data_IF_992848230241
#
_entry.id   IF_992848230241
#
_cell.length_a   1.000
_cell.length_b   1.000
_cell.length_c   1.000
_cell.angle_alpha   90.00
_cell.angle_beta   90.00
_cell.angle_gamma   90.00
#
_symmetry.space_group_name_H-M   'P 1'
#
loop_
_entity.id
_entity.type
_entity.pdbx_description
1 polymer ?
#
# COMPACT_ATOMS: atom_id res chain seq x y z
N UNK A 1 -12.55 -0.15 5.74
CA UNK A 1 -11.86 0.34 6.72
C UNK A 1 -11.41 1.78 7.03
N UNK A 2 -11.43 2.61 7.59
CA UNK A 2 -11.68 4.49 8.00
C UNK A 2 -10.20 4.95 7.21
N UNK A 3 -9.83 5.93 7.47
CA UNK A 3 -9.03 6.55 6.94
C UNK A 3 -7.52 6.62 7.74
N UNK A 4 -8.04 6.20 9.61
CA UNK A 4 -7.25 6.23 10.17
C UNK A 4 -6.76 5.23 10.35
N UNK A 5 -7.61 3.71 10.15
CA UNK A 5 -7.48 2.62 10.32
C UNK A 5 -6.37 2.09 9.22
N UNK A 6 -6.59 3.05 7.87
CA UNK A 6 -5.25 2.87 6.62
C UNK A 6 -4.26 3.07 7.05
N UNK A 7 -4.36 4.56 7.70
CA UNK A 7 -3.01 5.64 7.72
C UNK A 7 -2.08 4.65 9.06
N UNK A 8 -2.58 3.67 9.92
CA UNK A 8 -2.09 3.20 10.92
C UNK A 8 -1.72 2.21 10.69
N UNK A 9 -2.53 1.31 9.66
CA UNK A 9 -2.00 -0.07 9.20
C UNK A 9 -0.58 0.22 8.33
N UNK A 10 -0.51 1.04 7.61
CA UNK A 10 0.45 1.71 6.71
C UNK A 10 1.70 2.12 7.60
N UNK A 11 1.95 2.65 8.43
CA UNK A 11 2.86 2.99 9.26
C UNK A 11 3.34 2.16 9.83
N UNK A 12 2.31 0.73 10.45
CA UNK A 12 2.65 -0.56 11.17
C UNK A 12 3.02 -1.45 10.25
N UNK A 13 3.01 -1.13 8.67
CA UNK A 13 3.66 -2.50 7.90
C UNK A 13 4.84 -2.17 6.95
N UNK A 14 4.98 -0.65 7.61
CA UNK A 14 6.63 0.36 7.22
C UNK A 14 7.49 -0.13 8.27
N UNK A 15 6.80 0.37 9.27
CA UNK A 15 7.41 0.25 10.57
C UNK A 15 7.82 -1.43 11.03
N UNK A 16 6.55 -1.94 10.62
CA UNK A 16 6.85 -3.37 11.17
C UNK A 16 7.47 -4.21 9.83
N UNK A 17 8.05 -3.71 8.85
CA UNK A 17 9.14 -4.11 7.94
C UNK A 17 10.39 -3.69 8.03
N UNK A 18 10.62 -2.36 8.95
CA UNK A 18 11.59 -1.68 9.44
C UNK A 18 12.31 -2.63 10.99
N UNK A 19 11.35 -2.54 11.61
CA UNK A 19 11.37 -3.25 12.87
C UNK A 19 11.21 -4.72 13.17
N UNK A 20 10.41 -5.58 12.39
CA UNK A 20 10.15 -7.19 11.87
C UNK A 20 10.72 -7.67 10.59
N UNK A 21 10.91 -7.23 9.96
CA UNK A 21 11.56 -7.42 8.28
C UNK A 21 13.10 -8.23 8.61
N UNK A 22 13.74 -7.91 9.95
CA UNK A 22 15.31 -8.85 10.39
C UNK A 22 14.45 -9.99 10.93
N UNK A 23 13.67 -10.04 11.59
CA UNK A 23 13.50 -11.37 12.80
C UNK A 23 12.16 -12.81 12.00
N UNK A 24 11.95 -12.32 10.43
CA UNK A 24 11.00 -13.66 9.94
C UNK A 24 11.79 -13.87 9.13
N UNK A 25 13.00 -13.64 8.22
CA UNK A 25 13.43 -14.23 7.16
C UNK A 25 14.73 -14.99 7.38
N UNK A 26 15.29 -14.75 8.91
CA UNK A 26 16.51 -15.82 9.48
C UNK A 26 16.30 -16.76 10.34
N UNK A 27 15.50 -17.32 10.48
CA UNK A 27 15.04 -18.05 11.31
C UNK A 27 14.51 -19.44 10.47
N UNK A 28 14.15 -19.65 9.64
CA UNK A 28 13.71 -20.70 8.38
C UNK A 28 15.10 -21.24 7.68
N UNK A 29 16.39 -20.70 7.65
CA UNK A 29 17.25 -21.78 6.87
C UNK A 29 18.19 -22.51 8.05
N UNK A 30 17.75 -22.88 9.20
CA UNK A 30 18.95 -23.81 10.04
C UNK A 30 17.91 -24.55 11.13
N UNK A 31 16.91 -25.67 10.46
CA UNK A 31 16.77 -26.58 11.68
C UNK A 31 17.10 -28.07 10.55
N UNK A 32 18.18 -29.13 11.14
CA UNK A 32 17.83 -30.53 10.87
C UNK A 32 16.91 -31.08 10.44
N UNK A 33 16.39 -31.79 8.80
CA UNK A 33 15.38 -32.62 8.80
C UNK A 33 15.74 -34.13 9.40
N UNK A 34 15.02 -34.51 10.52
CA UNK A 34 14.89 -35.87 10.94
C UNK A 34 14.54 -36.67 10.26
N UNK A 35 15.13 -37.86 9.85
CA UNK A 35 14.88 -38.85 9.25
C UNK A 35 13.51 -40.01 9.87
N UNK A 36 12.90 -40.29 8.57
CA UNK A 36 12.42 -41.60 8.59
C UNK A 36 11.00 -42.11 7.44
N UNK A 37 10.92 -43.26 6.54
CA UNK A 37 11.94 -44.73 6.60
C UNK A 37 11.54 -44.66 4.66
N UNK A 38 12.81 -45.36 4.35
CA UNK A 38 12.95 -45.99 2.93
C UNK A 38 11.71 -47.49 3.12
N UNK A 39 11.00 -46.99 2.13
CA UNK A 39 10.24 -48.10 1.46
C UNK A 39 10.28 -48.65 -0.03
N UNK A 40 11.52 -49.33 -0.58
CA UNK A 40 11.70 -50.02 -1.87
C UNK A 40 10.55 -50.87 -2.88
N UNK A 41 10.58 -49.80 -4.04
CA UNK A 41 9.78 -50.68 -4.90
C UNK A 41 10.69 -50.01 -6.41
N UNK A 42 11.02 -51.09 -6.97
CA UNK A 42 11.98 -51.78 -8.15
C UNK A 42 11.43 -50.37 -9.88
N UNK A 43 12.61 -49.85 -10.26
CA UNK A 43 11.80 -49.61 -11.53
C UNK A 43 12.05 -51.08 -12.89
N UNK A 44 11.27 -50.90 -13.83
CA UNK A 44 11.66 -51.21 -15.09
C UNK A 44 11.60 -50.18 -16.15
N UNK A 45 12.77 -50.62 -17.11
CA UNK A 45 13.28 -50.01 -18.52
C UNK A 45 12.43 -49.64 -19.29
N UNK A 46 13.60 -49.09 -20.21
CA UNK A 46 13.20 -49.52 -21.95
C UNK A 46 11.99 -47.73 -22.81
N UNK A 47 11.84 -47.57 -23.51
CA UNK A 47 13.07 -47.61 -24.81
C UNK A 47 13.27 -46.69 -25.35
N UNK A 48 14.20 -46.07 -26.54
CA UNK A 48 14.64 -45.37 -27.86
C UNK A 48 13.84 -45.38 -29.04
N UNK A 49 13.44 -44.02 -29.23
CA UNK A 49 13.38 -44.24 -30.83
C UNK A 49 13.01 -42.42 -31.23
N UNK A 50 13.31 -41.93 -32.18
CA UNK A 50 14.43 -42.04 -33.16
C UNK A 50 14.59 -40.53 -34.14
N UNK A 51 15.17 -40.15 -34.35
CA UNK A 51 15.31 -38.71 -35.22
C UNK A 51 14.05 -38.33 -35.98
N UNK A 52 14.48 -37.10 -36.35
CA UNK A 52 14.45 -36.28 -38.01
C UNK A 52 14.80 -34.73 -37.65
N UNK A 53 15.80 -34.15 -38.11
CA UNK A 53 15.98 -33.33 -38.93
C UNK A 53 15.91 -31.59 -38.64
N UNK A 54 16.80 -30.86 -38.78
CA UNK A 54 16.89 -29.60 -38.87
C UNK A 54 16.83 -29.13 -40.46
N UNK A 55 16.29 -28.07 -40.71
CA UNK A 55 17.37 -27.14 -40.91
C UNK A 55 17.15 -25.76 -40.84
N UNK A 56 18.10 -24.96 -40.07
CA UNK A 56 18.47 -23.27 -39.61
C UNK A 56 18.25 -22.16 -41.33
N UNK A 57 17.73 -21.66 -40.64
CA UNK A 57 17.92 -20.29 -42.12
C UNK A 57 17.85 -19.06 -41.20
N UNK A 58 18.94 -18.70 -41.70
CA UNK A 58 20.17 -17.40 -41.69
C UNK A 58 19.02 -16.09 -41.33
N UNK A 59 20.21 -15.49 -40.74
CA UNK A 59 20.09 -14.11 -40.67
C UNK A 59 20.07 -13.20 -41.76
N UNK A 60 18.88 -11.84 -41.31
CA UNK A 60 19.16 -10.94 -42.40
C UNK A 60 18.79 -9.64 -41.08
N UNK A 61 20.26 -8.97 -40.95
CA UNK A 61 20.73 -7.70 -40.31
C UNK A 61 19.76 -6.44 -41.23
N UNK A 62 18.97 -5.61 -40.35
CA UNK A 62 18.88 -4.31 -40.49
C UNK A 62 18.71 -3.84 -39.38
N UNK A 63 20.30 -2.91 -39.38
CA UNK A 63 20.99 -1.76 -38.64
C UNK A 63 19.82 -0.77 -38.68
N UNK A 64 18.48 -0.96 -37.58
CA UNK A 64 18.24 0.07 -36.91
C UNK A 64 19.00 0.67 -36.02
N UNK A 65 19.75 2.30 -36.25
CA UNK A 65 20.61 2.65 -35.53
C UNK A 65 19.28 3.40 -34.23
N UNK A 66 18.99 2.71 -33.37
CA UNK A 66 18.15 3.68 -32.58
C UNK A 66 19.12 3.76 -31.69
N UNK A 67 18.76 5.34 -31.65
CA UNK A 67 19.69 6.52 -30.80
C UNK A 67 18.32 6.24 -29.43
N UNK A 68 19.62 5.35 -28.50
CA UNK A 68 19.31 5.45 -27.53
C UNK A 68 19.42 7.09 -26.78
N UNK A 69 18.56 7.21 -26.83
CA UNK A 69 18.30 8.81 -25.66
C UNK A 69 18.89 8.52 -24.72
N UNK A 70 20.06 9.17 -24.35
CA UNK A 70 20.28 9.08 -22.77
C UNK A 70 19.31 10.09 -22.10
N UNK A 71 19.23 9.13 -20.61
CA UNK A 71 18.26 9.11 -19.74
C UNK A 71 18.20 10.98 -19.29
N UNK A 72 17.47 11.77 -19.59
CA UNK A 72 17.84 12.81 -18.94
C UNK A 72 18.27 12.83 -17.79
N UNK A 73 19.06 13.60 -17.15
CA UNK A 73 19.45 13.54 -16.03
C UNK A 73 18.04 14.14 -14.91
N UNK A 74 17.61 13.17 -14.53
CA UNK A 74 16.56 13.68 -13.57
C UNK A 74 17.23 14.85 -12.64
N UNK A 75 16.64 16.08 -12.47
CA UNK A 75 16.56 17.27 -11.83
C UNK A 75 16.63 16.93 -10.26
N UNK A 76 17.67 16.69 -9.63
CA UNK A 76 17.61 16.75 -8.28
C UNK A 76 16.37 17.86 -7.07
N UNK A 77 15.45 17.38 -6.80
CA UNK A 77 14.38 18.39 -6.27
C UNK A 77 14.77 17.90 -4.14
N UNK A 78 14.61 19.05 -3.95
CA UNK A 78 14.22 18.86 -2.18
C UNK A 78 12.87 19.21 -1.94
N UNK A 79 12.73 17.94 -1.57
CA UNK A 79 10.88 17.77 -1.41
C UNK A 79 10.72 17.99 0.12
N UNK A 80 11.52 17.98 1.16
CA UNK A 80 11.37 18.40 2.84
C UNK A 80 12.57 18.73 3.43
N UNK A 81 12.90 19.58 4.48
CA UNK A 81 13.73 19.98 5.59
C UNK A 81 13.11 19.40 6.82
N UNK A 82 14.07 18.76 7.64
CA UNK A 82 13.55 18.23 8.64
C UNK A 82 15.42 18.70 9.25
N UNK A 83 14.60 19.83 10.53
CA UNK A 83 15.94 20.31 11.21
C UNK A 83 16.40 21.58 10.06
N UNK A 84 17.99 20.55 10.03
CA UNK A 84 18.72 21.10 9.11
C UNK A 84 19.06 20.08 7.71
N UNK A 85 18.20 18.80 7.29
CA UNK A 85 18.71 17.49 6.85
C UNK A 85 17.47 17.93 5.93
N UNK A 86 18.25 17.66 5.20
CA UNK A 86 17.39 17.97 3.62
C UNK A 86 16.77 16.23 2.86
N UNK A 87 15.82 16.12 2.81
CA UNK A 87 15.42 15.32 2.10
C UNK A 87 15.06 15.38 0.78
N UNK A 88 15.48 14.39 -0.01
CA UNK A 88 15.79 15.09 -1.85
C UNK A 88 14.63 13.98 -2.41
N UNK A 89 14.42 14.18 -3.65
CA UNK A 89 13.71 13.68 -4.62
C UNK A 89 14.34 12.23 -5.01
N UNK A 90 15.88 12.26 -4.95
CA UNK A 90 16.25 11.02 -5.37
C UNK A 90 16.50 10.11 -3.61
N UNK A 91 16.71 10.82 -2.84
CA UNK A 91 16.12 9.76 -1.39
C UNK A 91 15.26 9.47 -1.07
N UNK A 92 13.63 9.81 -1.75
CA UNK A 92 12.83 9.43 -2.19
C UNK A 92 12.57 8.12 -3.36
N UNK A 93 13.10 8.43 -4.18
CA UNK A 93 12.83 7.65 -5.31
C UNK A 93 13.82 6.52 -5.05
N UNK A 94 14.96 6.50 -4.28
CA UNK A 94 15.53 5.21 -3.66
C UNK A 94 15.13 4.42 -2.68
N UNK A 95 14.34 5.27 -1.82
CA UNK A 95 13.16 4.38 -0.55
C UNK A 95 12.40 3.85 -1.30
N UNK A 96 11.80 4.78 -2.57
CA UNK A 96 10.01 4.10 -2.94
C UNK A 96 10.78 2.67 -3.67
N UNK A 97 11.83 2.49 -4.43
CA UNK A 97 12.65 1.35 -5.28
C UNK A 97 13.02 0.82 -4.15
N UNK A 98 13.46 0.17 -2.98
CA UNK A 98 13.77 -0.46 -2.14
C UNK A 98 12.30 -1.30 -1.15
N UNK A 99 11.44 -1.13 -1.71
CA UNK A 99 10.09 -1.54 -1.08
C UNK A 99 9.82 -2.75 -2.29
N UNK A 100 9.16 -3.61 -1.53
CA UNK A 100 8.87 -4.87 -2.58
C UNK A 100 7.37 -4.49 -3.35
N UNK A 101 7.41 -4.99 -4.79
CA UNK A 101 6.38 -4.01 -5.32
C UNK A 101 5.23 -3.80 -5.56
N UNK A 102 4.68 -4.66 -4.24
CA UNK A 102 3.45 -4.20 -3.81
C UNK A 102 2.85 -3.02 -2.88
N UNK A 103 4.01 -3.14 -2.19
CA UNK A 103 4.02 -2.13 -1.11
C UNK A 103 4.44 -0.05 -2.20
N UNK A 104 5.11 -0.62 -3.08
CA UNK A 104 5.75 0.44 -4.19
C UNK A 104 4.69 0.48 -5.06
N UNK A 105 3.49 -0.25 -5.21
CA UNK A 105 2.00 0.65 -5.85
C UNK A 105 1.65 1.27 -5.19
N UNK A 106 1.54 1.50 -4.36
CA UNK A 106 0.43 1.61 -2.59
C UNK A 106 0.71 3.28 -2.74
N UNK A 107 2.34 3.60 -3.01
CA UNK A 107 2.72 5.03 -2.59
C UNK A 107 3.47 5.51 -3.74
N UNK A 108 3.55 5.14 -5.18
CA UNK A 108 3.50 5.96 -6.34
C UNK A 108 2.23 6.88 -6.51
N UNK A 109 1.23 6.16 -5.97
CA UNK A 109 0.54 7.33 -6.23
C UNK A 109 -0.57 8.34 -4.73
N UNK A 110 0.72 7.85 -3.30
CA UNK A 110 0.40 8.33 -2.53
C UNK A 110 1.30 9.20 -1.75
N UNK A 111 2.10 9.75 -2.87
CA UNK A 111 3.57 10.14 -2.44
C UNK A 111 3.69 11.44 -1.94
N UNK A 112 2.76 12.17 -1.41
CA UNK A 112 2.81 12.60 0.03
C UNK A 112 2.84 12.33 0.92
N UNK A 113 1.94 10.74 1.54
CA UNK A 113 2.32 10.17 2.80
C UNK A 113 3.25 9.15 2.73
N UNK A 114 3.95 8.97 1.38
CA UNK A 114 5.50 8.25 1.41
C UNK A 114 6.21 9.11 2.21
N UNK A 115 6.34 11.33 1.47
CA UNK A 115 7.45 11.68 2.06
C UNK A 115 6.90 11.90 3.63
N UNK A 116 5.92 11.93 3.72
CA UNK A 116 5.62 12.07 5.26
C UNK A 116 6.22 10.80 6.08
N UNK A 117 6.39 9.63 5.89
CA UNK A 117 6.63 8.71 6.28
C UNK A 117 8.98 8.75 6.24
N UNK A 118 9.26 9.19 4.97
CA UNK A 118 10.83 9.59 5.58
C UNK A 118 10.98 10.40 5.97
N UNK A 119 10.18 11.75 6.46
CA UNK A 119 10.19 12.59 7.17
C UNK A 119 10.21 12.10 8.81
N UNK A 120 9.13 11.44 9.21
CA UNK A 120 9.12 10.32 10.62
C UNK A 120 10.71 9.77 10.61
N UNK A 121 11.45 8.83 9.42
CA UNK A 121 12.14 8.13 9.62
C UNK A 121 13.44 8.99 10.12
N UNK A 122 13.36 10.20 9.19
CA UNK A 122 14.45 11.07 9.26
C UNK A 122 14.57 11.58 10.56
N UNK A 123 13.07 12.36 11.09
CA UNK A 123 13.61 12.34 13.20
C UNK A 123 13.63 11.23 13.78
N UNK A 124 13.13 10.48 13.75
CA UNK A 124 13.66 9.52 14.70
C UNK A 124 15.69 8.94 14.38
N UNK A 125 15.78 9.40 13.07
CA UNK A 125 17.43 8.49 13.02
C UNK A 125 18.04 10.56 13.62
N UNK A 126 17.51 11.43 13.69
CA UNK A 126 18.24 11.99 14.02
C UNK A 126 18.23 12.33 15.91
N UNK A 127 16.76 11.98 16.49
CA UNK A 127 17.13 11.17 18.03
C UNK A 127 17.79 10.24 18.30
N UNK A 128 17.96 8.97 17.96
CA UNK A 128 18.68 7.58 17.79
C UNK A 128 20.13 8.38 17.75
N UNK A 129 20.66 9.41 16.59
CA UNK A 129 21.74 9.97 16.50
C UNK A 129 21.74 10.99 18.06
N UNK A 130 20.81 11.82 18.56
CA UNK A 130 21.09 12.49 19.68
C UNK A 130 21.44 11.63 20.61
N UNK A 131 20.78 11.13 21.04
CA UNK A 131 21.04 9.67 21.93
C UNK A 131 22.24 9.05 22.06
N UNK A 132 23.34 9.42 20.90
CA UNK A 132 24.17 8.51 20.98
C UNK A 132 24.33 6.93 20.72
N UNK A 133 22.93 6.20 20.30
CA UNK A 133 22.98 4.84 20.28
C UNK A 133 24.31 4.84 18.99
N UNK A 134 24.62 5.58 18.44
CA UNK A 134 25.65 4.20 17.27
C UNK A 134 27.05 4.13 18.27
N UNK A 135 27.35 4.70 19.52
CA UNK A 135 28.21 4.86 20.23
C UNK A 135 28.10 3.06 21.07
N UNK A 136 26.85 2.56 21.24
CA UNK A 136 26.92 1.18 22.10
C UNK A 136 27.18 0.16 21.22
N UNK A 137 28.35 -0.57 21.60
CA UNK A 137 28.75 -1.67 21.56
C UNK A 137 27.81 -2.13 21.06
N UNK A 138 26.80 -2.84 21.38
CA UNK A 138 25.76 -3.83 19.77
C UNK A 138 25.03 -3.16 18.71
N UNK A 139 25.05 -1.98 19.39
CA UNK A 139 24.39 -1.20 17.56
C UNK A 139 25.83 -1.05 16.59
N UNK A 140 26.95 -0.68 17.46
CA UNK A 140 28.19 -0.56 16.62
C UNK A 140 28.79 -2.01 15.68
N UNK A 141 28.33 -3.29 16.31
CA UNK A 141 28.68 -4.49 16.25
C UNK A 141 27.49 -4.91 14.88
N UNK A 142 26.37 -4.21 15.18
CA UNK A 142 25.51 -4.80 13.81
C UNK A 142 25.39 -3.95 12.61
N UNK A 143 26.33 -2.56 12.66
CA UNK A 143 26.82 -1.08 12.02
C UNK A 143 27.89 -2.27 10.94
N UNK A 144 28.71 -2.88 11.60
CA UNK A 144 30.27 -3.53 11.19
C UNK A 144 29.53 -4.30 10.20
N UNK A 145 29.09 -5.58 10.60
CA UNK A 145 28.17 -6.39 9.89
C UNK A 145 27.18 -6.23 8.46
N UNK A 146 26.22 -4.98 8.90
CA UNK A 146 25.82 -3.95 7.56
C UNK A 146 25.71 -2.35 7.17
N UNK A 147 26.75 -2.55 7.72
CA UNK A 147 27.23 -0.80 7.14
C UNK A 147 26.05 -0.20 6.34
N UNK A 148 25.20 -0.87 5.16
CA UNK A 148 24.29 0.24 4.51
C UNK A 148 23.44 -0.19 5.18
N UNK A 149 23.02 -0.52 6.13
CA UNK A 149 22.14 -0.55 6.91
C UNK A 149 21.70 0.71 8.22
N UNK A 150 22.97 1.07 8.60
CA UNK A 150 23.46 2.23 9.47
C UNK A 150 21.98 2.88 10.09
N UNK A 151 21.53 3.45 9.00
CA UNK A 151 20.01 4.46 9.94
C UNK A 151 19.37 3.38 9.77
N UNK A 152 18.48 2.20 8.93
CA UNK A 152 17.83 0.93 9.69
C UNK A 152 17.83 0.69 10.83
N UNK A 153 18.99 0.14 11.83
CA UNK A 153 19.46 -0.06 12.72
C UNK A 153 20.01 0.78 13.95
N UNK A 154 19.63 2.06 13.53
CA UNK A 154 19.80 3.43 14.58
C UNK A 154 18.54 3.48 14.56
N UNK A 155 17.35 3.62 14.31
CA UNK A 155 15.73 3.70 14.42
C UNK A 155 15.52 2.31 14.98
N UNK A 156 15.78 1.14 14.72
CA UNK A 156 15.58 0.12 15.16
C UNK A 156 15.76 0.08 16.55
N UNK A 157 17.13 0.59 17.29
CA UNK A 157 17.36 0.28 18.81
C UNK A 157 17.01 1.47 19.35
N UNK A 158 16.27 2.90 18.85
CA UNK A 158 15.26 3.67 19.32
C UNK A 158 14.07 3.11 19.65
N UNK A 159 13.36 2.58 18.36
CA UNK A 159 12.04 2.18 18.57
C UNK A 159 11.99 0.86 19.36
N UNK A 160 13.44 -0.20 20.33
CA UNK A 160 13.14 -0.77 20.78
C UNK A 160 13.64 -0.24 22.29
N UNK A 161 14.78 0.97 22.71
CA UNK A 161 14.32 1.51 23.90
C UNK A 161 12.82 2.17 24.29
N UNK A 162 12.18 2.85 23.39
CA UNK A 162 11.70 3.57 23.36
C UNK A 162 10.06 2.13 24.08
N UNK A 163 10.24 0.99 23.51
CA UNK A 163 9.27 0.13 23.48
C UNK A 163 9.39 -0.84 24.67
N UNK A 164 10.97 -1.43 24.95
CA UNK A 164 10.87 -2.38 25.53
C UNK A 164 10.28 -2.56 27.31
N UNK A 165 10.05 -1.60 27.99
CA UNK A 165 9.35 -1.24 29.06
C UNK A 165 7.96 -1.24 29.34
N UNK A 166 7.26 -1.76 28.38
CA UNK A 166 5.67 -2.03 28.32
C UNK A 166 4.91 -3.29 29.48
N UNK A 167 4.40 -3.35 29.95
CA UNK A 167 4.00 -4.34 30.47
C UNK A 167 2.04 -4.36 30.45
N UNK A 168 1.98 -5.69 30.57
CA UNK A 168 0.41 -5.76 30.49
C UNK A 168 -0.03 -6.71 31.93
N UNK A 169 -1.23 -5.86 32.48
CA UNK A 169 -1.27 -6.65 34.09
C UNK A 169 -2.82 -7.25 33.38
N UNK A 170 -3.02 -8.36 34.59
CA UNK A 170 -4.07 -9.45 34.44
C UNK A 170 -5.49 -9.22 34.33
N UNK A 171 -5.87 -7.92 34.87
CA UNK A 171 -6.86 -6.87 34.69
C UNK A 171 -6.75 -6.57 33.32
N UNK A 172 -6.04 -6.09 32.27
CA UNK A 172 -6.01 -5.17 31.21
C UNK A 172 -6.46 -6.77 30.03
N UNK A 173 -5.50 -7.97 30.67
CA UNK A 173 -6.10 -9.42 29.73
C UNK A 173 -7.25 -9.89 29.86
N UNK A 174 -8.25 -9.31 31.20
CA UNK A 174 -10.03 -9.99 31.53
C UNK A 174 -10.19 -9.00 30.70
N UNK A 175 -10.09 -7.54 30.69
CA UNK A 175 -10.99 -6.62 29.74
C UNK A 175 -10.95 -7.04 28.66
N UNK A 176 -9.75 -7.28 27.78
CA UNK A 176 -9.94 -7.17 26.86
C UNK A 176 -10.25 -8.69 26.19
N UNK A 177 -10.31 -9.53 27.26
CA UNK A 177 -10.96 -10.77 26.91
C UNK A 177 -12.64 -10.89 26.88
N UNK A 178 -13.43 -9.79 27.75
CA UNK A 178 -14.72 -9.89 27.53
C UNK A 178 -15.28 -9.08 26.62
N UNK A 179 -14.74 -8.02 26.17
CA UNK A 179 -14.41 -7.54 24.41
C UNK A 179 -14.76 -8.45 23.90
N UNK A 180 -13.85 -9.75 23.32
CA UNK A 180 -13.90 -10.17 22.44
C UNK A 180 -14.58 -11.61 22.60
N UNK A 181 -14.94 -11.91 23.73
CA UNK A 181 -15.01 -13.60 23.97
C UNK A 181 -16.21 -13.77 23.26
N UNK A 182 -17.17 -12.78 22.87
CA UNK A 182 -19.08 -12.98 22.28
C UNK A 182 -18.31 -13.50 20.20
N UNK A 183 -17.11 -13.02 20.08
CA UNK A 183 -16.06 -13.98 18.56
C UNK A 183 -15.09 -15.06 18.45
N UNK A 184 -15.37 -15.51 19.77
CA UNK A 184 -14.54 -16.50 20.24
C UNK A 184 -15.57 -17.27 21.46
N UNK A 185 -16.71 -17.34 21.07
CA UNK A 185 -17.05 -18.65 22.26
C UNK A 185 -17.06 -19.73 22.79
N UNK A 186 -16.11 -20.08 22.44
CA UNK A 186 -15.64 -21.75 22.82
C UNK A 186 -14.18 -21.82 23.30
N UNK A 187 -13.70 -20.68 23.60
CA UNK A 187 -12.32 -20.48 23.87
C UNK A 187 -12.30 -19.68 25.13
N UNK A 188 -11.20 -20.21 26.59
CA UNK A 188 -11.42 -19.66 27.98
C UNK A 188 -10.28 -18.88 27.71
N UNK A 189 -10.71 -17.85 28.92
CA UNK A 189 -9.39 -17.01 29.28
C UNK A 189 -8.40 -17.71 29.14
N UNK A 190 -7.92 -18.49 29.17
CA UNK A 190 -6.71 -19.42 30.19
C UNK A 190 -6.10 -19.86 28.50
N UNK A 191 -7.19 -20.18 27.74
CA UNK A 191 -6.61 -20.76 26.81
C UNK A 191 -6.10 -19.35 25.49
N UNK A 192 -6.49 -18.41 25.53
CA UNK A 192 -6.57 -17.53 24.62
C UNK A 192 -5.17 -16.30 25.68
N UNK A 193 -5.04 -16.26 26.85
CA UNK A 193 -4.48 -15.26 27.45
C UNK A 193 -3.05 -15.09 26.98
N UNK A 194 -2.19 -16.16 26.59
CA UNK A 194 -0.94 -15.71 26.16
C UNK A 194 -1.39 -14.81 24.66
N UNK A 195 -1.90 -15.33 23.86
CA UNK A 195 -2.77 -14.59 22.70
C UNK A 195 -2.60 -13.24 22.68
N UNK A 196 -3.67 -12.98 23.66
CA UNK A 196 -4.20 -11.65 24.42
C UNK A 196 -2.90 -10.37 24.82
N UNK A 197 -2.08 -11.33 25.80
CA UNK A 197 -1.12 -11.00 26.04
C UNK A 197 0.07 -10.42 25.21
N UNK A 198 0.26 -10.89 23.65
CA UNK A 198 1.04 -10.92 22.78
C UNK A 198 0.54 -9.66 22.26
N UNK A 199 -0.68 -10.06 21.74
CA UNK A 199 -1.60 -8.86 21.34
C UNK A 199 -1.65 -7.32 22.09
N UNK A 200 -1.71 -7.53 23.49
CA UNK A 200 -1.91 -6.39 24.27
C UNK A 200 -0.55 -5.82 24.09
N UNK A 201 0.70 -6.00 24.30
CA UNK A 201 2.23 -6.08 24.58
C UNK A 201 2.39 -5.22 23.02
N UNK A 202 1.75 -5.78 21.73
CA UNK A 202 2.11 -4.99 20.56
C UNK A 202 1.03 -3.61 20.65
N UNK A 203 -0.08 -3.55 21.17
CA UNK A 203 -0.61 -2.17 20.85
C UNK A 203 -0.34 -1.67 21.76
N UNK A 204 0.15 -2.13 22.79
CA UNK A 204 0.92 -0.43 23.65
C UNK A 204 1.89 -0.26 23.63
N UNK A 205 3.10 -1.20 22.74
CA UNK A 205 4.47 -0.85 22.04
C UNK A 205 4.34 0.23 20.85
N UNK A 206 3.00 -0.07 20.06
CA UNK A 206 2.78 0.54 18.99
C UNK A 206 1.90 1.96 19.29
N UNK A 207 1.26 1.78 20.61
CA UNK A 207 0.53 3.58 21.02
C UNK A 207 2.06 4.07 21.45
N UNK A 208 2.88 3.64 22.34
CA UNK A 208 4.07 4.93 22.94
C UNK A 208 5.25 4.99 22.30
N UNK A 209 5.34 3.71 21.10
CA UNK A 209 5.86 4.52 19.84
C UNK A 209 5.14 5.33 19.01
N UNK A 210 3.85 5.97 18.73
CA UNK A 210 2.99 6.52 18.27
C UNK A 210 2.83 7.78 18.92
N UNK A 211 2.84 8.14 20.30
CA UNK A 211 3.31 9.19 21.50
C UNK A 211 4.68 9.82 21.22
N UNK A 212 5.87 8.86 21.61
CA UNK A 212 7.42 9.35 20.74
C UNK A 212 7.34 10.07 19.66
N UNK A 213 6.63 9.56 18.42
CA UNK A 213 7.05 10.28 17.08
C UNK A 213 6.56 11.23 17.17
N UNK A 214 5.29 11.44 18.20
CA UNK A 214 4.10 12.73 17.70
C UNK A 214 5.10 13.59 18.84
N UNK A 215 5.27 13.62 19.81
CA UNK A 215 6.58 14.36 20.68
C UNK A 215 7.26 14.91 20.24
N UNK A 216 8.64 14.13 19.12
CA UNK A 216 9.45 14.74 18.36
C UNK A 216 9.41 15.52 17.22
N UNK A 217 7.88 15.18 16.70
CA UNK A 217 7.31 15.77 15.29
C UNK A 217 6.71 17.35 16.00
N UNK A 218 6.89 17.54 17.16
CA UNK A 218 5.78 18.43 17.66
C UNK A 218 7.07 19.26 17.81
N UNK A 219 8.27 18.85 18.03
CA UNK A 219 9.16 20.01 18.30
C UNK A 219 10.35 19.53 17.28
N UNK A 220 10.12 19.26 16.49
CA UNK A 220 11.45 19.30 15.06
C UNK A 220 10.71 20.52 14.08
N UNK A 221 11.69 20.76 13.57
CA UNK A 221 11.51 22.05 11.97
C UNK A 221 11.23 21.56 11.09
N UNK A 222 9.58 21.34 10.67
CA UNK A 222 9.87 21.03 9.30
C UNK A 222 9.27 21.59 8.31
N UNK A 223 9.95 21.47 7.04
CA UNK A 223 9.36 22.55 5.75
C UNK A 223 9.27 21.06 5.27
N UNK A 224 8.00 21.33 4.17
CA UNK A 224 7.86 20.94 2.76
C UNK A 224 7.92 21.58 1.33
N UNK A 225 8.42 20.97 0.32
CA UNK A 225 8.36 21.49 -0.78
C UNK A 225 6.84 21.82 -1.39
N UNK A 226 6.02 22.74 -0.94
CA UNK A 226 4.32 22.91 -1.24
C UNK A 226 4.17 23.15 -2.71
N UNK A 227 5.32 23.25 -3.49
CA UNK A 227 5.01 23.33 -5.12
C UNK A 227 5.12 21.56 -5.69
N UNK A 228 5.84 21.17 -5.14
CA UNK A 228 6.14 19.57 -5.26
C UNK A 228 4.80 19.12 -4.78
N UNK A 229 4.29 19.23 -3.71
CA UNK A 229 3.18 18.85 -2.88
C UNK A 229 1.70 19.02 -4.07
N UNK A 230 1.46 19.96 -4.22
CA UNK A 230 0.89 20.32 -4.97
C UNK A 230 0.33 19.82 -6.32
N UNK A 231 1.86 19.96 -6.76
CA UNK A 231 1.92 18.37 -7.88
C UNK A 231 1.39 17.37 -8.00
N UNK A 232 1.80 16.50 -7.07
CA UNK A 232 1.34 15.30 -6.38
C UNK A 232 -0.38 15.33 -6.19
N UNK A 233 -0.76 16.61 -5.80
CA UNK A 233 -2.24 16.52 -5.13
C UNK A 233 -3.17 16.71 -6.48
N UNK A 234 -2.34 17.79 -7.87
CA UNK A 234 -3.44 17.63 -8.78
C UNK A 234 -2.74 16.18 -9.65
N UNK A 235 -2.06 15.77 -9.75
CA UNK A 235 -1.81 14.55 -10.28
C UNK A 235 -3.19 13.80 -9.81
N UNK A 236 -3.02 13.42 -8.59
CA UNK A 236 -4.31 12.40 -8.39
C UNK A 236 -5.56 13.32 -8.72
N UNK A 237 -6.07 13.73 -8.91
CA UNK A 237 -7.01 15.36 -9.39
C UNK A 237 -7.29 15.51 -10.94
N UNK A 238 -6.01 14.60 -11.26
CA UNK A 238 -6.44 14.46 -13.31
C UNK A 238 -7.17 12.78 -12.95
N UNK A 239 -8.34 12.47 -13.05
CA UNK A 239 -9.03 11.29 -13.60
C UNK A 239 -10.37 12.03 -13.98
N UNK A 240 -10.82 10.71 -14.52
CA UNK A 240 -12.12 11.06 -15.09
C UNK A 240 -13.61 11.66 -14.13
N UNK A 241 -13.84 11.14 -13.04
CA UNK A 241 -14.45 11.43 -12.06
C UNK A 241 -14.32 13.03 -11.77
N UNK A 242 -13.14 13.48 -11.10
CA UNK A 242 -13.17 15.05 -10.89
C UNK A 242 -13.12 15.48 -12.28
N UNK A 243 -12.31 15.36 -13.41
CA UNK A 243 -12.92 16.07 -14.54
C UNK A 243 -14.37 16.37 -15.00
N UNK A 244 -14.69 15.02 -14.68
CA UNK A 244 -16.58 15.56 -14.85
C UNK A 244 -17.18 16.09 -13.86
N UNK A 245 -16.72 16.03 -12.68
CA UNK A 245 -17.41 17.26 -11.47
C UNK A 245 -16.98 18.45 -11.61
N UNK A 246 -16.41 18.98 -12.44
CA UNK A 246 -15.76 20.77 -12.77
C UNK A 246 -16.89 20.91 -13.90
N UNK A 247 -17.28 20.03 -14.57
CA UNK A 247 -18.69 20.04 -15.70
C UNK A 247 -19.99 20.43 -14.60
N UNK A 248 -19.99 20.28 -13.79
CA UNK A 248 -21.27 20.80 -12.85
C UNK A 248 -22.43 20.33 -12.87
N UNK A 249 -22.32 19.03 -13.72
CA UNK A 249 -23.94 18.13 -13.86
C UNK A 249 -23.43 17.11 -13.04
N UNK A 250 -24.89 16.35 -12.53
CA UNK A 250 -25.00 14.74 -11.96
C UNK A 250 -24.04 14.05 -12.45
N UNK A 251 -23.42 12.98 -12.03
CA UNK A 251 -22.27 11.90 -12.47
C UNK A 251 -23.01 10.30 -11.92
N UNK A 252 -23.11 9.63 -12.92
CA UNK A 252 -23.22 8.02 -12.83
C UNK A 252 -21.61 7.72 -12.88
N UNK A 253 -20.81 7.23 -12.43
CA UNK A 253 -19.66 6.47 -12.65
C UNK A 253 -19.61 4.92 -12.29
N UNK A 254 -19.39 4.38 -13.41
CA UNK A 254 -19.03 2.65 -13.26
C UNK A 254 -17.93 2.13 -12.84
N UNK A 255 -17.30 1.87 -12.18
CA UNK A 255 -16.45 1.28 -11.72
C UNK A 255 -16.41 0.01 -12.46
N UNK A 256 -15.73 -1.06 -13.53
CA UNK A 256 -15.59 -2.31 -13.92
C UNK A 256 -13.94 -2.58 -14.66
N UNK A 257 -14.40 -3.38 -14.99
CA UNK A 257 -13.14 -4.47 -15.93
C UNK A 257 -13.14 -4.75 -16.76
N UNK A 258 -12.55 -4.87 -18.12
CA UNK A 258 -12.53 -5.20 -19.47
C UNK A 258 -13.07 -6.79 -19.55
N UNK A 259 -12.30 -7.48 -18.40
CA UNK A 259 -12.45 -8.64 -18.80
C UNK A 259 -13.90 -9.51 -17.70
N UNK A 260 -14.53 -8.78 -16.78
CA UNK A 260 -15.35 -9.11 -16.02
C UNK A 260 -17.02 -9.27 -17.21
N UNK A 261 -17.24 -10.30 -16.57
CA UNK A 261 -18.23 -10.86 -17.46
C UNK A 261 -19.87 -9.42 -17.74
N UNK A 262 -20.48 -9.46 -15.90
CA UNK A 262 -21.50 -7.99 -15.86
C UNK A 262 -20.71 -6.81 -16.00
N UNK A 263 -19.16 -6.31 -16.06
CA UNK A 263 -19.03 -5.16 -16.81
C UNK A 263 -18.62 -4.73 -17.89
N UNK A 264 -19.07 -5.95 -19.41
CA UNK A 264 -19.01 -5.85 -20.24
C UNK A 264 -20.41 -5.86 -20.77
N UNK A 265 -21.44 -6.49 -19.94
CA UNK A 265 -22.85 -5.96 -20.18
C UNK A 265 -23.43 -4.71 -19.61
N UNK A 266 -22.52 -4.13 -18.84
CA UNK A 266 -23.06 -3.11 -18.49
C UNK A 266 -22.51 -1.66 -19.64
N UNK A 267 -21.44 -2.41 -20.60
CA UNK A 267 -20.53 -1.50 -21.03
C UNK A 267 -21.43 -0.68 -22.35
N UNK A 268 -22.34 -1.53 -23.44
CA UNK A 268 -23.38 -1.01 -24.06
C UNK A 268 -24.65 -0.08 -23.65
N UNK A 269 -24.89 -0.45 -22.63
CA UNK A 269 -25.91 0.46 -21.87
C UNK A 269 -25.32 1.43 -21.54
N UNK A 270 -24.05 1.66 -20.56
CA UNK A 270 -23.93 3.11 -19.81
C UNK A 270 -23.20 3.63 -21.27
N UNK A 271 -22.66 3.39 -22.40
CA UNK A 271 -22.89 3.66 -23.56
C UNK A 271 -23.50 4.60 -24.51
N UNK A 272 -24.66 3.97 -24.33
CA UNK A 272 -26.58 4.92 -25.14
C UNK A 272 -26.62 5.67 -23.80
N UNK A 273 -26.80 5.38 -22.48
CA UNK A 273 -26.84 6.46 -21.68
C UNK A 273 -26.10 7.79 -21.70
N UNK A 274 -24.72 7.24 -21.91
CA UNK A 274 -23.66 8.45 -22.14
C UNK A 274 -24.01 9.49 -23.30
N UNK A 275 -25.08 9.19 -24.48
CA UNK A 275 -25.51 9.42 -25.60
C UNK A 275 -26.72 10.19 -25.46
N UNK A 276 -27.78 9.52 -24.65
CA UNK A 276 -29.29 10.00 -23.76
C UNK A 276 -28.94 11.12 -23.02
N UNK A 277 -27.85 11.24 -22.49
CA UNK A 277 -27.61 12.20 -21.32
C UNK A 277 -27.12 13.62 -21.60
N UNK A 278 -26.46 13.40 -23.01
CA UNK A 278 -25.33 14.48 -23.28
C UNK A 278 -25.81 15.74 -22.38
N UNK A 279 -25.08 16.58 -22.05
CA UNK A 279 -25.28 17.44 -21.39
C UNK A 279 -26.07 18.04 -20.40
N UNK A 280 -26.65 17.09 -20.08
CA UNK A 280 -27.81 16.60 -18.56
C UNK A 280 -26.88 15.67 -17.51
N UNK A 281 -26.18 14.91 -18.05
CA UNK A 281 -25.34 14.36 -16.50
C UNK A 281 -23.97 13.68 -17.69
N UNK A 282 -23.25 13.05 -16.22
CA UNK A 282 -21.78 12.86 -17.13
C UNK A 282 -22.02 11.22 -16.86
N UNK A 283 -21.77 10.15 -17.85
CA UNK A 283 -21.75 9.11 -17.47
C UNK A 283 -20.34 8.48 -17.93
N UNK A 284 -19.99 7.93 -16.74
CA UNK A 284 -18.64 7.12 -16.90
C UNK A 284 -18.19 6.07 -16.78
N UNK A 285 -17.53 5.24 -18.11
CA UNK A 285 -16.37 3.83 -17.19
C UNK A 285 -15.67 4.36 -16.83
N UNK A 286 -14.79 3.83 -15.87
CA UNK A 286 -13.50 3.59 -15.05
C UNK A 286 -13.38 2.76 -14.91
N UNK A 287 -12.44 2.43 -15.73
CA UNK A 287 -11.48 0.97 -15.67
C UNK A 287 -10.52 0.64 -14.19
N UNK A 288 -10.98 0.28 -13.07
CA UNK A 288 -10.01 -0.15 -12.07
C UNK A 288 -8.36 -0.26 -11.75
N UNK A 289 -7.72 -1.03 -13.08
CA UNK A 289 -6.46 -1.06 -13.46
C UNK A 289 -6.17 0.05 -13.58
N UNK A 290 -6.53 1.23 -14.57
CA UNK A 290 -5.93 2.26 -14.63
C UNK A 290 -5.87 3.52 -13.62
N UNK A 291 -7.15 3.23 -12.88
CA UNK A 291 -7.70 4.65 -12.01
C UNK A 291 -7.25 3.83 -10.64
N UNK A 292 -6.29 3.30 -10.12
CA UNK A 292 -6.21 2.84 -8.56
C UNK A 292 -6.42 3.43 -7.32
N UNK A 293 -5.74 4.34 -7.35
CA UNK A 293 -5.94 5.32 -6.25
C UNK A 293 -7.63 5.92 -6.07
N UNK A 294 -8.04 6.26 -7.40
CA UNK A 294 -9.78 6.47 -7.46
C UNK A 294 -10.76 5.27 -7.05
N UNK A 295 -10.33 4.24 -7.27
CA UNK A 295 -11.03 2.77 -7.11
C UNK A 295 -11.12 2.89 -5.49
N UNK A 296 -9.23 3.18 -4.67
CA UNK A 296 -9.65 2.88 -3.03
C UNK A 296 -9.90 3.76 -2.52
N UNK A 297 -9.90 5.16 -3.33
CA UNK A 297 -10.81 6.35 -2.63
C UNK A 297 -12.78 6.05 -2.17
N UNK A 298 -13.19 5.33 -3.83
CA UNK A 298 -14.07 5.35 -3.76
C UNK A 298 -14.70 3.99 -3.01
N UNK A 299 -14.00 2.96 -2.34
CA UNK A 299 -13.56 1.80 -1.58
C UNK A 299 -14.30 0.95 -2.46
N UNK A 300 -14.10 0.65 -3.63
CA UNK A 300 -14.71 -0.15 -4.47
C UNK A 300 -13.95 -1.64 -4.18
N UNK A 301 -15.32 -2.78 -4.01
CA UNK A 301 -14.78 -3.80 -3.73
C UNK A 301 -15.15 -4.85 -4.32
N UNK A 302 -16.34 -4.66 -5.12
CA UNK A 302 -16.84 -5.38 -6.01
C UNK A 302 -17.25 -4.81 -7.99
N UNK A 303 -16.89 -5.42 -8.91
CA UNK A 303 -16.89 -4.71 -9.90
C UNK A 303 -18.26 -5.79 -10.50
N UNK A 304 -18.95 -5.51 -11.69
CA UNK A 304 -19.00 -3.57 -11.34
C UNK A 304 -19.77 -2.61 -10.40
N UNK A 305 -19.75 -1.60 -10.13
CA UNK A 305 -20.01 -0.60 -9.17
C UNK A 305 -20.42 0.35 -9.35
N UNK A 306 -21.57 1.00 -9.72
CA UNK A 306 -22.32 1.97 -9.85
C UNK A 306 -22.61 2.73 -9.22
N UNK A 307 -21.87 4.32 -9.38
CA UNK A 307 -21.78 5.27 -7.97
C UNK A 307 -22.56 6.54 -8.55
N UNK A 308 -23.35 7.42 -7.79
CA UNK A 308 -24.31 7.96 -8.26
C UNK A 308 -24.18 9.32 -7.63
N UNK A 309 -23.36 10.29 -8.24
CA UNK A 309 -23.30 11.57 -7.65
C UNK A 309 -23.76 12.84 -8.13
N UNK A 310 -24.46 13.80 -7.03
CA UNK A 310 -25.36 15.19 -7.51
C UNK A 310 -24.46 16.28 -7.89
N UNK A 311 -24.83 17.50 -8.26
CA UNK A 311 -24.15 18.61 -8.60
C UNK A 311 -23.20 19.44 -7.73
N UNK A 312 -23.37 18.86 -6.58
CA UNK A 312 -22.77 18.52 -5.25
C UNK A 312 -21.67 18.08 -4.70
N UNK A 313 -20.93 16.95 -5.76
CA UNK A 313 -20.74 15.86 -5.89
C UNK A 313 -20.46 14.86 -4.57
N UNK A 314 -21.45 14.65 -3.97
CA UNK A 314 -22.42 13.99 -2.87
C UNK A 314 -22.55 12.31 -3.55
N UNK A 315 -22.44 11.46 -3.20
CA UNK A 315 -22.81 10.15 -3.66
C UNK A 315 -23.85 9.81 -2.86
N UNK A 316 -24.67 10.24 -3.86
CA UNK A 316 -25.95 10.31 -3.49
C UNK A 316 -27.03 8.94 -3.83
N UNK A 317 -26.51 7.60 -4.70
CA UNK A 317 -26.78 6.44 -4.65
C UNK A 317 -25.36 5.71 -5.18
N UNK A 318 -25.72 4.41 -4.39
CA UNK A 318 -24.71 3.03 -4.89
C UNK A 318 -25.07 1.61 -5.31
N UNK A 319 -24.95 1.34 -6.12
CA UNK A 319 -25.44 -0.29 -6.51
C UNK A 319 -24.38 -0.74 -6.96
N UNK A 320 -23.94 -2.37 -6.75
CA UNK A 320 -22.81 -3.23 -6.47
C UNK A 320 -23.60 -4.36 -7.33
N UNK A 321 -23.09 -4.76 -8.86
CA UNK A 321 -23.42 -5.58 -9.57
C UNK A 321 -23.69 -5.28 -10.71
N UNK A 322 -24.74 -6.07 -12.01
CA UNK A 322 -25.14 -5.46 -12.75
C UNK A 322 -26.49 -4.31 -12.62
N UNK A 323 -26.87 -3.79 -13.83
CA UNK A 323 -27.99 -2.71 -13.37
C UNK A 323 -28.55 -2.33 -14.52
N UNK A 324 -29.83 -2.49 -14.69
CA UNK A 324 -30.38 -2.53 -16.28
C UNK A 324 -30.22 -0.95 -16.39
N UNK A 325 -30.98 -0.82 -17.98
CA UNK A 325 -30.98 0.85 -18.48
C UNK A 325 -31.95 1.36 -17.69
N UNK A 326 -33.23 0.75 -17.40
CA UNK A 326 -34.17 1.32 -16.69
C UNK A 326 -33.65 2.06 -15.11
N UNK A 327 -33.64 0.80 -14.54
CA UNK A 327 -33.37 0.92 -13.37
C UNK A 327 -32.03 2.34 -13.39
N UNK A 328 -31.66 2.34 -14.11
CA UNK A 328 -30.03 3.76 -14.12
C UNK A 328 -31.34 5.25 -14.57
N UNK A 329 -32.27 5.37 -15.66
CA UNK A 329 -32.86 6.01 -15.73
C UNK A 329 -33.89 6.29 -15.09
N UNK A 330 -34.48 5.58 -14.14
CA UNK A 330 -35.10 5.46 -12.84
C UNK A 330 -34.00 6.29 -11.86
N UNK A 331 -33.11 5.99 -11.47
CA UNK A 331 -32.27 6.45 -10.91
C UNK A 331 -32.05 7.93 -10.97
N UNK A 332 -31.71 8.49 -12.62
CA UNK A 332 -31.30 10.00 -12.54
C UNK A 332 -32.48 10.94 -12.86
N UNK A 333 -33.59 10.29 -12.94
CA UNK A 333 -34.88 10.84 -12.73
C UNK A 333 -35.05 11.56 -11.07
N UNK A 334 -34.85 10.48 -10.45
CA UNK A 334 -35.12 10.57 -9.07
C UNK A 334 -33.80 11.50 -8.32
N UNK A 335 -32.85 11.73 -9.36
CA UNK A 335 -31.99 12.61 -8.73
C UNK A 335 -32.39 13.95 -9.86
N UNK A 336 -33.21 14.44 -10.17
CA UNK A 336 -33.79 15.85 -11.16
C UNK A 336 -32.93 15.84 -12.22
N UNK A 337 -32.41 14.99 -12.79
CA UNK A 337 -31.97 14.45 -14.48
C UNK A 337 -32.88 14.24 -15.23
N UNK A 338 -33.77 15.15 -16.19
CA UNK A 338 -34.59 15.44 -17.18
C UNK A 338 -34.57 15.37 -18.60
#
# INVERSE_FOLDING_TARGET
MNKETFRNIVVLLIIGLVVVGGFLFNRIRHSPMSSEPEVAASAPQQKSQEEMGLPQKEENTVETRDKVAMPEEKKIVTLAIVNERVVTSEDFDRELESLAPEYREIFEEEKEEFLNQLITMEILLQEAERQGLAKEKEVQEQIAINKEKRKEILIQELVEKVTRDVEVSIEELRALYEEVKAEIPEKSFEEVKAQLKTYLIQQKQNKKLEEKIEELRSTARITKNEEWLKTQRLAIMDNPLDQAFRKGRPVLADFGRGVCIPCKQMKPILEELASEYEGKASILVIEIDDYRALTRRYSIRLIPTQIFFDTQRKEVYRHEGFMSKESIKEKLEEMGVK
#
